data_IF_847666208830
#
_entry.id   IF_847666208830
#
_cell.length_a   1.000
_cell.length_b   1.000
_cell.length_c   1.000
_cell.angle_alpha   90.00
_cell.angle_beta   90.00
_cell.angle_gamma   90.00
#
_symmetry.space_group_name_H-M   'P 1'
#
loop_
_entity.id
_entity.type
_entity.pdbx_description
1 polymer ?
#
# COMPACT_ATOMS: atom_id res chain seq x y z
N UNK A 1 -42.83 6.78 -39.35
CA UNK A 1 -41.55 7.33 -39.30
C UNK A 1 -40.83 6.42 -39.22
N UNK A 2 -40.12 5.60 -40.26
CA UNK A 2 -38.87 6.34 -41.18
C UNK A 2 -37.63 5.52 -40.10
N UNK A 3 -36.90 5.28 -40.95
CA UNK A 3 -35.42 4.61 -40.99
C UNK A 3 -34.81 3.49 -41.40
N UNK A 4 -34.19 3.86 -42.40
CA UNK A 4 -33.59 3.40 -43.84
C UNK A 4 -32.12 3.26 -42.73
N UNK A 5 -31.29 2.40 -43.01
CA UNK A 5 -29.92 2.02 -43.61
C UNK A 5 -28.71 1.29 -42.65
N UNK A 6 -28.12 0.74 -43.12
CA UNK A 6 -27.16 -0.56 -42.49
C UNK A 6 -25.15 0.05 -42.34
N UNK A 7 -24.63 -1.23 -42.25
CA UNK A 7 -23.18 -1.06 -41.97
C UNK A 7 -22.87 -1.01 -40.89
N UNK A 8 -21.43 -1.74 -40.42
CA UNK A 8 -20.34 -2.26 -40.88
C UNK A 8 -19.67 -3.11 -40.75
N UNK A 9 -19.55 -4.61 -40.87
CA UNK A 9 -18.04 -5.15 -41.23
C UNK A 9 -17.21 -5.35 -39.55
N UNK A 10 -16.37 -6.28 -39.29
CA UNK A 10 -16.39 -7.99 -40.17
C UNK A 10 -15.60 -8.93 -39.20
N UNK A 11 -16.07 -10.21 -39.42
CA UNK A 11 -15.57 -11.73 -39.46
C UNK A 11 -14.51 -12.44 -38.07
N UNK A 12 -15.05 -13.17 -37.52
CA UNK A 12 -14.98 -14.14 -37.64
C UNK A 12 -13.50 -14.97 -37.55
N UNK A 13 -13.42 -15.40 -36.62
CA UNK A 13 -13.06 -16.94 -35.95
C UNK A 13 -12.32 -17.98 -36.81
N UNK A 14 -11.48 -18.37 -36.69
CA UNK A 14 -11.25 -20.00 -37.36
C UNK A 14 -10.25 -20.62 -36.02
N UNK A 15 -10.95 -21.72 -35.73
CA UNK A 15 -10.28 -23.60 -35.22
C UNK A 15 -10.40 -23.40 -33.84
N UNK A 16 -11.04 -24.34 -33.35
CA UNK A 16 -10.78 -25.22 -32.59
C UNK A 16 -9.76 -26.52 -32.63
N UNK A 17 -9.36 -27.11 -31.56
CA UNK A 17 -9.32 -28.57 -31.23
C UNK A 17 -8.29 -29.61 -32.02
N UNK A 18 -7.59 -30.46 -31.42
CA UNK A 18 -7.17 -31.43 -31.38
C UNK A 18 -6.94 -32.35 -30.45
N UNK A 19 -8.24 -33.15 -30.07
CA UNK A 19 -7.41 -34.57 -29.07
C UNK A 19 -6.19 -35.44 -28.77
N UNK A 20 -6.27 -36.28 -27.67
CA UNK A 20 -4.87 -36.73 -26.89
C UNK A 20 -5.76 -38.47 -28.25
N UNK A 21 -4.47 -39.68 -28.41
CA UNK A 21 -4.31 -41.19 -28.39
C UNK A 21 -3.53 -41.42 -28.71
N UNK A 22 -3.12 -42.02 -27.85
CA UNK A 22 -2.32 -43.77 -27.76
C UNK A 22 -1.66 -44.46 -29.16
N UNK A 23 -0.91 -45.21 -29.45
CA UNK A 23 0.30 -45.68 -28.46
C UNK A 23 1.10 -47.05 -29.16
N UNK A 24 2.65 -47.40 -28.96
CA UNK A 24 3.33 -48.73 -28.93
C UNK A 24 4.12 -48.93 -30.38
N UNK A 25 5.24 -49.64 -30.03
CA UNK A 25 6.30 -50.32 -30.84
C UNK A 25 6.66 -50.23 -31.82
N UNK A 26 8.04 -50.66 -32.22
CA UNK A 26 8.74 -51.44 -32.09
C UNK A 26 9.92 -51.30 -32.75
N UNK A 27 11.50 -51.73 -32.43
CA UNK A 27 13.03 -51.98 -33.31
C UNK A 27 12.62 -53.01 -34.36
N UNK A 28 13.61 -52.91 -35.56
CA UNK A 28 14.76 -53.41 -35.89
C UNK A 28 15.05 -53.49 -37.71
N UNK A 29 15.72 -53.75 -38.26
CA UNK A 29 17.26 -54.01 -37.87
C UNK A 29 18.03 -53.96 -39.35
N UNK A 30 19.17 -53.81 -39.67
CA UNK A 30 20.34 -54.26 -40.69
C UNK A 30 21.41 -54.06 -40.64
N UNK A 31 22.13 -54.87 -40.16
CA UNK A 31 23.73 -54.38 -39.74
C UNK A 31 24.13 -54.73 -41.03
N UNK A 32 25.36 -54.06 -41.48
CA UNK A 32 27.38 -54.33 -42.33
C UNK A 32 28.17 -53.36 -41.85
N UNK A 33 28.74 -54.39 -41.27
CA UNK A 33 30.33 -54.01 -40.88
C UNK A 33 31.37 -53.92 -41.22
N UNK A 34 32.15 -52.12 -41.60
CA UNK A 34 33.34 -52.10 -42.18
C UNK A 34 34.56 -51.32 -40.80
N UNK A 35 35.38 -52.41 -40.03
CA UNK A 35 35.61 -52.03 -39.14
C UNK A 35 37.02 -51.03 -39.70
N UNK A 36 36.94 -49.81 -38.95
CA UNK A 36 38.45 -49.18 -39.29
C UNK A 36 38.46 -47.65 -38.43
N UNK A 37 39.53 -48.67 -37.48
CA UNK A 37 40.16 -47.32 -36.81
C UNK A 37 39.76 -46.29 -36.05
N UNK A 38 39.03 -46.71 -34.61
CA UNK A 38 39.33 -45.66 -33.51
C UNK A 38 40.41 -44.76 -33.28
N UNK A 39 40.95 -44.28 -33.59
CA UNK A 39 41.59 -43.18 -33.07
C UNK A 39 40.96 -42.86 -31.84
N UNK A 40 41.71 -43.00 -30.17
CA UNK A 40 40.65 -42.77 -29.24
C UNK A 40 41.71 -41.18 -29.64
N UNK A 41 40.68 -40.92 -29.30
CA UNK A 41 40.36 -38.87 -28.78
C UNK A 41 40.51 -39.00 -27.81
N UNK A 42 41.54 -38.48 -26.62
CA UNK A 42 41.60 -38.49 -25.34
C UNK A 42 40.14 -37.77 -25.31
N UNK A 43 39.10 -38.25 -23.90
CA UNK A 43 37.86 -37.73 -23.72
C UNK A 43 38.49 -35.88 -23.61
N UNK A 44 37.79 -34.99 -24.04
CA UNK A 44 37.69 -33.85 -23.59
C UNK A 44 37.67 -33.73 -21.88
N UNK A 45 38.91 -32.92 -21.54
CA UNK A 45 38.92 -33.35 -19.57
C UNK A 45 37.72 -32.29 -19.56
N UNK A 46 37.18 -31.87 -18.44
CA UNK A 46 35.95 -30.88 -17.99
C UNK A 46 36.24 -30.12 -18.25
N UNK A 47 35.07 -29.23 -18.69
CA UNK A 47 35.24 -28.00 -19.56
C UNK A 47 35.70 -26.53 -18.33
N UNK A 48 36.02 -25.45 -18.23
CA UNK A 48 36.46 -24.89 -17.67
C UNK A 48 34.93 -24.13 -17.29
N UNK A 49 34.79 -24.25 -15.92
CA UNK A 49 33.29 -23.22 -15.47
C UNK A 49 33.84 -22.58 -14.09
N UNK A 50 33.59 -21.84 -13.87
CA UNK A 50 33.42 -21.20 -12.25
C UNK A 50 31.88 -20.53 -11.35
N UNK A 51 31.65 -21.04 -10.70
CA UNK A 51 30.38 -19.94 -9.52
C UNK A 51 30.99 -19.05 -8.86
N UNK A 52 30.55 -17.81 -8.82
CA UNK A 52 30.67 -16.69 -8.14
C UNK A 52 29.30 -15.95 -7.63
N UNK A 53 29.54 -16.00 -6.12
CA UNK A 53 28.63 -15.29 -5.19
C UNK A 53 28.76 -14.15 -4.76
N UNK A 54 28.12 -13.39 -4.29
CA UNK A 54 28.23 -12.40 -3.46
C UNK A 54 27.34 -12.37 -2.33
N UNK A 55 28.07 -12.35 -0.81
CA UNK A 55 27.36 -12.22 0.15
C UNK A 55 27.49 -11.14 1.29
N UNK A 56 26.86 -10.50 2.38
CA UNK A 56 25.41 -10.17 1.48
C UNK A 56 25.18 -9.23 0.01
N UNK A 57 23.53 -9.89 -0.46
CA UNK A 57 23.49 -9.42 -2.10
C UNK A 57 23.21 -8.29 -1.88
N UNK A 58 22.69 -7.42 -0.70
CA UNK A 58 21.89 -6.56 -0.06
C UNK A 58 22.78 -5.52 0.88
N UNK A 59 23.17 -4.71 0.93
CA UNK A 59 24.10 -3.53 1.86
C UNK A 59 23.54 -2.18 2.20
N UNK A 60 23.88 -1.51 3.25
CA UNK A 60 23.86 -0.06 2.91
C UNK A 60 25.12 0.46 2.76
N UNK A 61 25.23 1.96 2.55
CA UNK A 61 26.23 2.67 1.90
C UNK A 61 27.46 2.61 3.06
N UNK A 62 28.49 2.55 2.24
CA UNK A 62 29.91 2.00 3.65
C UNK A 62 29.67 0.65 3.76
N UNK A 63 28.95 -0.27 3.86
CA UNK A 63 29.01 -1.48 3.77
C UNK A 63 29.68 -2.34 3.18
N UNK A 64 30.27 -4.13 3.54
CA UNK A 64 30.91 -4.46 2.62
C UNK A 64 30.46 -6.04 2.43
N UNK A 65 30.97 -6.46 0.80
CA UNK A 65 30.01 -7.72 0.60
C UNK A 65 31.35 -8.85 0.39
N UNK A 66 31.39 -9.99 0.59
CA UNK A 66 32.29 -10.91 0.15
C UNK A 66 31.65 -11.79 -1.07
N UNK A 67 32.72 -11.59 -2.09
CA UNK A 67 32.91 -12.18 -3.36
C UNK A 67 33.27 -13.81 -3.27
N UNK A 68 32.52 -14.82 -3.53
CA UNK A 68 33.08 -16.39 -3.16
C UNK A 68 33.46 -16.67 -4.55
N UNK A 69 34.53 -17.14 -5.13
CA UNK A 69 34.84 -17.74 -6.12
C UNK A 69 35.22 -18.77 -6.39
N UNK A 70 34.61 -20.08 -6.99
CA UNK A 70 35.57 -21.69 -7.42
C UNK A 70 35.34 -22.03 -8.59
N UNK A 71 36.10 -22.01 -9.42
CA UNK A 71 37.02 -22.56 -10.40
C UNK A 71 36.69 -24.04 -10.05
N UNK A 72 36.35 -24.43 -11.76
CA UNK A 72 36.05 -26.19 -11.78
C UNK A 72 36.40 -26.12 -12.99
N UNK A 73 36.90 -27.53 -13.64
CA UNK A 73 37.27 -28.09 -14.95
C UNK A 73 38.56 -27.14 -15.46
N UNK A 74 38.65 -27.18 -16.63
CA UNK A 74 40.11 -26.81 -17.38
C UNK A 74 41.41 -27.02 -16.89
N UNK A 75 42.71 -26.28 -17.13
CA UNK A 75 44.11 -26.27 -16.87
C UNK A 75 44.40 -25.57 -16.07
N UNK A 76 44.82 -25.65 -14.62
CA UNK A 76 45.41 -25.06 -13.44
C UNK A 76 47.02 -24.74 -14.00
N UNK A 77 46.73 -23.37 -13.21
CA UNK A 77 46.51 -22.50 -12.58
C UNK A 77 46.02 -21.46 -12.93
N UNK A 78 44.71 -21.46 -12.13
CA UNK A 78 43.41 -20.28 -12.84
C UNK A 78 44.29 -18.76 -12.52
N UNK A 79 43.81 -17.53 -12.93
CA UNK A 79 44.20 -16.43 -12.77
C UNK A 79 42.78 -15.90 -12.68
N UNK A 80 41.96 -15.16 -11.71
CA UNK A 80 40.95 -14.51 -11.22
C UNK A 80 40.91 -12.72 -11.43
N UNK A 81 40.18 -12.68 -12.09
CA UNK A 81 40.09 -11.59 -12.08
C UNK A 81 38.35 -10.70 -11.99
N UNK A 82 37.86 -9.50 -10.73
CA UNK A 82 36.64 -9.43 -10.42
C UNK A 82 36.47 -8.07 -10.69
N UNK A 83 35.50 -7.73 -11.44
CA UNK A 83 35.44 -5.84 -11.33
C UNK A 83 34.21 -5.70 -11.16
N UNK A 84 34.13 -5.00 -9.79
CA UNK A 84 32.81 -4.95 -8.74
C UNK A 84 31.97 -4.41 -9.65
N UNK A 85 31.91 -3.39 -10.41
CA UNK A 85 31.02 -2.56 -11.17
C UNK A 85 31.26 -1.33 -10.59
N UNK A 86 32.16 -0.53 -9.88
CA UNK A 86 31.90 0.11 -9.15
C UNK A 86 33.41 1.14 -9.56
N UNK A 87 33.99 0.64 -10.58
CA UNK A 87 35.21 1.11 -11.31
C UNK A 87 36.55 -0.23 -10.36
N UNK A 88 36.19 -0.57 -9.46
CA UNK A 88 37.11 -0.98 -8.64
C UNK A 88 37.17 -2.34 -9.45
N UNK A 89 38.49 -3.37 -9.24
CA UNK A 89 39.04 -4.72 -9.18
C UNK A 89 39.67 -5.23 -8.53
N UNK A 90 39.56 -6.76 -8.05
CA UNK A 90 39.95 -7.73 -7.43
C UNK A 90 40.60 -8.88 -8.67
N UNK A 91 42.19 -9.50 -7.72
CA UNK A 91 42.45 -10.48 -8.52
C UNK A 91 41.63 -11.49 -7.35
N UNK A 92 41.33 -11.41 -6.66
CA UNK A 92 41.52 -13.17 -5.94
C UNK A 92 39.57 -12.61 -4.91
N UNK A 93 39.00 -14.14 -4.61
CA UNK A 93 38.04 -14.01 -3.72
C UNK A 93 38.18 -13.37 -2.44
N UNK A 94 37.26 -12.59 -2.15
CA UNK A 94 37.21 -11.25 -1.13
C UNK A 94 36.95 -10.20 -0.62
N UNK A 95 36.95 -9.30 0.48
CA UNK A 95 35.57 -8.22 0.31
C UNK A 95 35.93 -6.98 -0.22
N UNK A 96 34.97 -6.18 -0.64
CA UNK A 96 34.71 -5.00 -1.48
C UNK A 96 33.72 -3.99 -0.34
N UNK A 97 34.12 -3.02 -0.07
CA UNK A 97 33.42 -2.04 -0.05
C UNK A 97 32.57 -0.96 -0.99
N UNK A 98 31.29 -0.98 -0.91
CA UNK A 98 30.80 -0.07 -1.63
C UNK A 98 30.73 1.20 -1.15
N UNK A 99 30.56 2.53 -1.48
CA UNK A 99 30.88 4.13 -0.82
C UNK A 99 29.54 4.58 -1.55
N UNK A 100 29.11 4.33 -2.75
CA UNK A 100 28.01 5.17 -3.18
C UNK A 100 26.43 3.96 -3.39
N UNK A 101 25.46 4.32 -3.18
CA UNK A 101 24.65 3.60 -2.98
C UNK A 101 24.23 3.68 -4.65
N UNK A 102 23.53 2.44 -4.93
CA UNK A 102 23.12 2.05 -6.39
C UNK A 102 23.25 -0.01 -6.35
N UNK A 103 22.92 0.40 -7.57
CA UNK A 103 22.60 -1.30 -8.12
C UNK A 103 24.10 -1.66 -8.99
N UNK A 104 25.26 -2.50 -8.32
CA UNK A 104 26.02 -2.86 -8.98
C UNK A 104 26.29 -4.05 -9.64
N UNK A 105 26.81 -4.52 -10.83
CA UNK A 105 27.07 -6.10 -11.30
C UNK A 105 28.23 -6.05 -11.19
N UNK A 106 28.52 -7.31 -10.72
CA UNK A 106 30.13 -7.66 -10.32
C UNK A 106 30.20 -8.44 -11.47
N UNK A 107 31.43 -8.55 -12.10
CA UNK A 107 31.87 -9.66 -13.33
C UNK A 107 33.35 -10.12 -12.80
N UNK A 108 32.76 -11.42 -12.40
CA UNK A 108 34.06 -12.35 -12.19
C UNK A 108 34.73 -12.84 -13.91
N UNK A 109 35.69 -12.68 -14.11
CA UNK A 109 36.43 -13.74 -14.95
C UNK A 109 37.47 -14.89 -14.62
N UNK A 110 37.85 -15.43 -14.81
CA UNK A 110 38.63 -17.23 -14.45
C UNK A 110 39.57 -17.06 -15.67
N UNK A 111 40.49 -17.26 -16.22
CA UNK A 111 41.23 -17.83 -17.00
C UNK A 111 41.87 -18.68 -16.69
N UNK A 112 42.00 -20.04 -17.32
CA UNK A 112 43.61 -21.02 -16.84
C UNK A 112 44.44 -20.96 -17.82
N UNK A 113 45.21 -21.82 -17.35
CA UNK A 113 46.82 -21.97 -17.77
C UNK A 113 46.65 -22.03 -19.20
N UNK A 114 45.42 -22.79 -20.09
CA UNK A 114 45.65 -23.03 -21.47
C UNK A 114 45.08 -21.45 -22.26
N UNK A 115 44.89 -20.80 -21.69
CA UNK A 115 43.93 -19.43 -21.74
C UNK A 115 42.35 -19.38 -22.16
N UNK A 116 42.18 -20.57 -21.60
CA UNK A 116 40.38 -20.61 -21.65
C UNK A 116 39.96 -19.13 -20.73
N UNK A 117 38.84 -18.68 -20.58
CA UNK A 117 38.22 -17.82 -20.01
C UNK A 117 36.60 -18.28 -19.83
N UNK A 118 36.90 -17.97 -18.44
CA UNK A 118 35.05 -18.45 -18.25
C UNK A 118 34.40 -17.05 -17.59
N UNK A 119 33.11 -16.32 -17.37
CA UNK A 119 32.76 -15.24 -17.02
C UNK A 119 31.36 -15.30 -16.07
N UNK A 120 31.12 -15.13 -15.08
CA UNK A 120 30.38 -14.86 -14.16
C UNK A 120 29.69 -13.65 -13.72
N UNK A 121 28.46 -13.41 -12.93
CA UNK A 121 28.19 -12.01 -12.50
C UNK A 121 26.94 -12.47 -11.07
N UNK A 122 27.31 -11.33 -10.24
CA UNK A 122 26.83 -11.21 -9.07
C UNK A 122 26.44 -10.17 -9.15
N UNK A 123 24.59 -9.59 -8.56
CA UNK A 123 24.35 -8.23 -7.82
C UNK A 123 24.16 -8.02 -6.56
N UNK A 124 24.97 -6.53 -6.68
CA UNK A 124 24.90 -6.39 -5.23
C UNK A 124 24.35 -4.90 -5.32
N UNK A 125 23.47 -4.83 -4.23
CA UNK A 125 22.25 -3.84 -4.16
C UNK A 125 23.14 -2.74 -2.80
N UNK A 126 23.34 -1.68 -2.95
CA UNK A 126 23.34 -0.86 -2.42
C UNK A 126 22.33 0.26 -1.69
N UNK A 127 21.84 0.13 -0.18
CA UNK A 127 20.61 1.08 -0.14
C UNK A 127 21.58 2.62 0.56
N UNK A 128 20.77 3.56 0.44
CA UNK A 128 20.78 4.67 1.14
C UNK A 128 21.17 4.55 2.52
N UNK A 129 22.24 5.29 3.69
CA UNK A 129 21.99 5.62 4.71
C UNK A 129 21.17 6.43 4.63
N UNK A 130 19.78 6.12 5.53
CA UNK A 130 18.85 6.63 5.34
C UNK A 130 18.82 7.37 7.48
N UNK A 131 20.07 8.30 7.56
CA UNK A 131 19.92 9.05 8.77
C UNK A 131 18.78 8.45 9.92
N UNK A 132 18.99 8.02 10.95
CA UNK A 132 17.57 7.72 11.72
C UNK A 132 16.64 8.76 12.04
N UNK A 133 15.72 8.89 11.68
CA UNK A 133 14.98 9.98 11.97
C UNK A 133 14.34 9.89 12.91
N UNK A 134 14.45 11.16 13.96
CA UNK A 134 14.39 11.46 15.41
C UNK A 134 13.47 10.59 16.11
N UNK A 135 13.67 9.70 17.12
CA UNK A 135 12.68 9.08 17.85
C UNK A 135 11.74 10.11 18.57
N UNK A 136 10.56 10.38 17.92
CA UNK A 136 9.58 11.73 18.45
C UNK A 136 9.60 11.45 19.83
N UNK A 137 10.05 12.86 20.09
CA UNK A 137 10.52 13.21 21.89
C UNK A 137 9.25 12.42 22.40
N UNK A 138 9.18 12.18 24.23
CA UNK A 138 8.27 11.82 24.77
C UNK A 138 7.35 12.70 24.89
N UNK A 139 6.34 12.27 24.68
CA UNK A 139 5.10 13.52 24.13
C UNK A 139 4.42 13.51 25.69
N UNK A 140 4.34 14.42 26.62
CA UNK A 140 3.65 14.19 28.08
C UNK A 140 1.89 13.55 27.88
N UNK A 141 2.28 12.22 28.88
CA UNK A 141 0.78 11.48 28.38
C UNK A 141 0.62 11.98 29.65
N UNK A 142 -1.31 11.81 29.63
CA UNK A 142 -2.18 12.12 30.58
C UNK A 142 -3.41 11.35 30.79
N UNK A 143 -3.97 11.27 31.89
CA UNK A 143 -4.83 9.64 32.31
C UNK A 143 -6.08 11.27 31.81
N UNK A 144 -7.07 10.40 30.99
CA UNK A 144 -8.34 11.46 30.80
C UNK A 144 -9.34 10.30 30.85
N UNK A 145 -10.96 10.79 31.41
CA UNK A 145 -12.17 9.63 31.60
C UNK A 145 -12.86 10.76 30.39
N UNK A 146 -13.41 9.90 29.74
CA UNK A 146 -14.18 10.38 28.14
C UNK A 146 -15.86 9.98 28.77
N UNK A 147 -16.83 10.50 28.29
CA UNK A 147 -17.97 9.94 27.97
C UNK A 147 -18.45 9.85 26.43
N UNK A 148 -18.47 8.96 25.76
CA UNK A 148 -18.54 8.98 24.37
C UNK A 148 -19.11 7.97 23.94
N UNK A 149 -20.45 8.34 23.83
CA UNK A 149 -21.86 7.56 23.01
C UNK A 149 -22.87 6.69 24.15
N UNK A 150 -22.57 7.37 25.57
CA UNK A 150 -23.12 7.16 26.99
C UNK A 150 -22.29 6.36 27.43
N UNK A 151 -20.91 5.55 26.78
CA UNK A 151 -19.80 5.16 27.27
C UNK A 151 -18.87 5.46 28.65
N UNK A 152 -18.34 5.41 29.43
CA UNK A 152 -17.27 6.02 29.71
C UNK A 152 -15.67 5.36 29.49
N UNK A 153 -15.20 6.29 29.19
CA UNK A 153 -13.89 5.36 28.60
C UNK A 153 -12.52 6.36 29.67
N UNK A 154 -11.89 5.26 30.43
CA UNK A 154 -10.16 5.65 30.70
C UNK A 154 -9.14 5.78 29.74
N UNK A 155 -8.49 6.86 29.75
CA UNK A 155 -7.35 6.49 28.51
C UNK A 155 -6.14 7.34 28.83
N UNK A 156 -5.04 6.62 28.44
CA UNK A 156 -4.01 7.56 28.67
C UNK A 156 -2.92 8.05 27.34
N UNK A 157 -3.61 9.28 27.04
CA UNK A 157 -3.29 9.69 26.00
C UNK A 157 -2.27 10.89 25.61
N UNK A 158 -1.59 11.20 24.71
CA UNK A 158 -0.51 12.01 24.49
C UNK A 158 -1.04 13.57 24.81
N UNK A 159 -0.81 14.55 25.78
CA UNK A 159 -1.70 15.80 26.41
C UNK A 159 -1.61 16.85 25.15
N UNK A 160 -1.28 16.48 24.10
CA UNK A 160 -1.55 17.53 22.64
C UNK A 160 -2.78 16.65 21.73
N UNK A 161 -3.00 15.53 21.89
CA UNK A 161 -3.73 15.30 21.47
C UNK A 161 -5.42 15.69 21.07
N UNK A 162 -5.83 15.76 20.05
CA UNK A 162 -7.27 16.56 19.79
C UNK A 162 -8.09 15.10 20.06
N UNK A 163 -9.64 15.53 20.25
CA UNK A 163 -10.14 14.75 20.79
C UNK A 163 -10.64 13.83 19.26
N UNK A 164 -10.44 14.60 17.69
CA UNK A 164 -9.95 13.32 16.88
C UNK A 164 -9.44 12.22 16.88
N UNK A 165 -8.26 12.74 17.32
CA UNK A 165 -7.28 11.55 16.97
C UNK A 165 -7.56 10.49 18.53
N UNK A 166 -8.19 10.69 19.63
CA UNK A 166 -8.56 9.92 20.85
C UNK A 166 -9.57 8.90 20.15
N UNK A 167 -10.28 9.56 19.74
CA UNK A 167 -11.90 8.94 18.69
C UNK A 167 -11.39 7.87 17.84
N UNK A 168 -10.58 8.35 17.34
CA UNK A 168 -10.42 7.29 15.99
C UNK A 168 -9.23 6.33 16.59
N UNK A 169 -7.95 6.99 17.26
CA UNK A 169 -6.96 6.32 17.43
C UNK A 169 -7.15 5.10 18.34
N UNK A 170 -7.91 5.02 19.49
CA UNK A 170 -8.01 4.71 20.97
C UNK A 170 -9.16 3.77 20.60
N UNK A 171 -10.53 4.46 20.42
CA UNK A 171 -11.26 4.51 20.00
C UNK A 171 -12.41 3.61 18.73
N UNK A 172 -11.55 3.55 17.72
CA UNK A 172 -11.70 3.15 16.46
C UNK A 172 -13.13 3.63 16.17
N UNK A 173 -13.52 4.64 16.21
CA UNK A 173 -14.67 5.35 15.64
C UNK A 173 -15.03 6.76 14.82
N UNK A 174 -14.32 5.25 13.71
CA UNK A 174 -14.00 5.86 11.91
C UNK A 174 -14.81 6.69 11.22
N UNK A 175 -16.37 6.48 12.21
CA UNK A 175 -17.37 7.74 11.26
C UNK A 175 -16.82 9.34 11.45
N UNK A 176 -15.65 9.34 12.09
CA UNK A 176 -14.94 10.74 12.51
C UNK A 176 -13.90 11.13 11.50
N UNK A 177 -14.03 11.96 10.59
CA UNK A 177 -13.00 11.74 9.86
C UNK A 177 -12.07 12.91 9.87
N UNK A 178 -10.80 13.03 9.37
CA UNK A 178 -9.72 13.63 9.07
C UNK A 178 -9.65 14.14 7.94
N UNK A 179 -10.39 15.19 8.05
CA UNK A 179 -10.34 15.61 6.23
C UNK A 179 -9.42 16.66 6.24
N UNK A 180 -8.96 17.48 7.02
CA UNK A 180 -8.57 19.07 6.53
C UNK A 180 -7.26 19.56 8.49
N UNK A 181 -7.42 18.65 9.03
CA UNK A 181 -7.30 19.14 10.68
C UNK A 181 -6.97 20.58 11.03
N UNK A 182 -7.76 21.56 10.25
CA UNK A 182 -7.88 23.07 10.56
C UNK A 182 -9.28 23.48 10.76
N UNK A 183 -10.46 22.58 10.89
CA UNK A 183 -11.31 23.04 11.49
C UNK A 183 -12.26 23.51 10.44
N UNK A 184 -11.92 23.38 9.42
CA UNK A 184 -12.64 24.37 8.16
C UNK A 184 -13.39 23.26 7.28
N UNK A 185 -13.09 21.99 7.24
CA UNK A 185 -14.34 20.64 6.54
C UNK A 185 -15.19 20.72 7.07
N UNK A 186 -15.42 20.47 8.42
CA UNK A 186 -16.60 19.86 8.89
C UNK A 186 -16.62 18.51 9.35
N UNK A 187 -15.66 17.50 8.07
CA UNK A 187 -15.60 16.31 8.15
C UNK A 187 -15.90 15.45 9.80
N UNK A 188 -15.16 15.88 10.62
CA UNK A 188 -14.44 15.57 12.21
C UNK A 188 -15.87 16.40 13.15
N UNK A 189 -17.20 16.76 12.36
CA UNK A 189 -18.01 17.24 13.77
C UNK A 189 -18.50 16.50 14.08
N UNK A 190 -18.67 16.49 15.51
CA UNK A 190 -19.17 15.67 16.76
C UNK A 190 -20.04 16.42 17.77
N UNK A 191 -21.25 16.12 18.23
CA UNK A 191 -21.88 16.76 19.16
C UNK A 191 -20.89 16.76 20.59
N UNK A 192 -20.78 17.65 21.45
CA UNK A 192 -20.15 18.11 22.72
C UNK A 192 -20.83 18.53 23.46
N UNK A 193 -21.70 17.85 24.51
CA UNK A 193 -22.51 18.72 25.49
C UNK A 193 -23.83 19.93 24.66
N UNK A 194 -24.61 18.73 23.35
CA UNK A 194 -25.46 19.14 22.68
C UNK A 194 -25.26 20.22 21.71
N UNK A 195 -23.69 20.10 21.73
CA UNK A 195 -22.98 21.42 20.51
C UNK A 195 -22.83 20.93 19.47
N UNK A 196 -22.85 21.02 18.18
CA UNK A 196 -21.95 20.50 17.05
C UNK A 196 -20.32 21.16 16.94
N UNK A 197 -19.37 20.87 17.32
CA UNK A 197 -17.95 21.01 17.30
C UNK A 197 -16.69 20.61 16.13
N UNK A 198 -16.03 21.10 15.63
CA UNK A 198 -14.92 20.05 14.84
C UNK A 198 -13.64 19.66 16.31
N UNK A 199 -14.06 17.82 16.18
CA UNK A 199 -13.33 17.56 17.02
C UNK A 199 -11.75 17.86 17.20
N UNK A 200 -11.40 18.14 15.54
CA UNK A 200 -9.75 18.39 15.54
C UNK A 200 -9.42 19.44 16.18
N UNK A 201 -10.16 20.57 17.06
CA UNK A 201 -10.09 21.94 17.76
C UNK A 201 -10.36 21.86 18.61
N UNK A 202 -10.09 20.92 19.48
CA UNK A 202 -10.34 20.84 20.84
C UNK A 202 -9.61 19.72 21.32
N UNK A 203 -8.93 19.75 22.34
CA UNK A 203 -7.95 18.77 22.60
C UNK A 203 -8.96 17.65 23.44
N UNK A 204 -8.22 16.27 23.46
CA UNK A 204 -9.02 15.31 24.04
C UNK A 204 -9.23 15.62 25.69
N UNK A 205 -8.05 16.05 26.60
CA UNK A 205 -8.22 16.76 27.98
C UNK A 205 -9.30 17.91 28.21
N UNK A 206 -9.65 18.35 27.20
CA UNK A 206 -10.70 19.69 27.34
C UNK A 206 -12.18 19.19 27.21
N UNK A 207 -12.16 17.76 26.77
CA UNK A 207 -13.44 16.89 26.38
C UNK A 207 -13.97 16.06 27.71
N UNK A 208 -13.05 16.48 28.80
CA UNK A 208 -13.04 15.44 29.94
C UNK A 208 -13.85 16.08 31.05
N UNK A 209 -15.32 15.00 31.20
CA UNK A 209 -16.20 14.92 31.89
C UNK A 209 -17.59 15.45 30.82
N UNK A 210 -17.56 15.91 29.79
CA UNK A 210 -18.16 16.25 28.89
C UNK A 210 -18.97 14.90 27.97
N UNK A 211 -20.06 15.25 27.61
CA UNK A 211 -21.12 14.01 27.08
C UNK A 211 -20.45 14.67 25.33
N UNK A 212 -20.27 13.52 24.86
CA UNK A 212 -19.37 13.81 23.11
C UNK A 212 -20.48 12.18 22.75
N UNK A 213 -21.21 13.06 21.60
CA UNK A 213 -21.91 11.85 20.46
C UNK A 213 -21.32 12.08 19.30
N UNK A 214 -21.08 10.62 18.53
CA UNK A 214 -20.42 10.65 17.39
C UNK A 214 -21.57 9.56 16.60
N UNK A 215 -21.46 9.90 15.07
CA UNK A 215 -22.11 9.03 14.47
C UNK A 215 -22.61 7.62 14.79
N UNK A 216 -21.88 6.78 15.24
CA UNK A 216 -22.13 5.65 15.71
C UNK A 216 -23.27 5.75 16.71
N UNK A 217 -22.81 6.64 17.41
CA UNK A 217 -24.43 6.60 18.94
C UNK A 217 -25.78 6.96 18.44
N UNK A 218 -25.98 7.52 17.16
CA UNK A 218 -27.04 7.66 16.82
C UNK A 218 -27.90 6.91 16.65
N UNK A 219 -27.27 5.54 15.52
CA UNK A 219 -28.19 4.59 14.88
C UNK A 219 -27.25 3.14 14.50
N UNK A 220 -27.54 2.41 13.92
CA UNK A 220 -26.61 1.58 13.30
C UNK A 220 -26.83 1.43 11.84
N UNK A 221 -26.19 0.25 10.81
CA UNK A 221 -26.86 -0.22 9.88
C UNK A 221 -28.29 -1.08 9.75
N UNK A 222 -28.62 -1.82 10.83
CA UNK A 222 -29.79 -2.38 11.34
C UNK A 222 -30.61 -1.51 11.88
N UNK A 223 -30.49 -0.12 12.38
CA UNK A 223 -31.73 0.35 13.33
C UNK A 223 -30.95 2.01 12.89
N UNK A 224 -31.42 2.37 12.12
CA UNK A 224 -30.98 3.97 11.09
C UNK A 224 -31.85 5.10 12.04
N UNK A 225 -30.78 6.00 12.27
CA UNK A 225 -31.45 7.27 12.97
C UNK A 225 -32.31 7.81 11.95
N UNK A 226 -33.56 8.56 11.96
CA UNK A 226 -34.39 9.08 11.19
C UNK A 226 -33.19 9.84 9.72
N UNK A 227 -32.61 10.92 10.39
CA UNK A 227 -31.58 11.22 9.58
C UNK A 227 -30.50 10.77 8.69
N UNK A 228 -30.40 9.14 9.15
CA UNK A 228 -29.88 8.39 8.62
C UNK A 228 -30.23 7.77 7.37
N UNK A 229 -31.51 7.82 7.75
CA UNK A 229 -32.79 7.05 6.94
C UNK A 229 -33.10 8.63 5.67
N UNK A 230 -33.13 9.39 5.78
CA UNK A 230 -33.38 10.55 5.22
C UNK A 230 -32.49 10.33 4.38
N UNK A 231 -31.05 11.11 4.40
CA UNK A 231 -30.02 10.55 3.50
C UNK A 231 -30.05 9.48 2.71
N UNK A 232 -29.96 8.39 2.94
CA UNK A 232 -29.99 7.29 2.08
C UNK A 232 -31.65 7.69 0.82
N UNK A 233 -33.12 7.40 1.34
CA UNK A 233 -33.81 8.33 0.92
C UNK A 233 -33.40 8.81 0.02
N UNK A 234 -32.95 9.98 0.01
CA UNK A 234 -32.85 11.05 -0.52
C UNK A 234 -31.47 11.13 -1.52
N UNK A 235 -30.47 9.94 -1.50
CA UNK A 235 -29.30 10.02 -2.05
C UNK A 235 -28.14 11.07 -1.75
N UNK A 236 -28.45 11.68 -0.34
CA UNK A 236 -28.00 12.56 0.49
C UNK A 236 -26.00 12.27 0.36
N UNK A 237 -25.74 11.32 0.21
CA UNK A 237 -24.12 11.02 0.45
C UNK A 237 -23.67 9.87 -1.66
N UNK A 238 -22.78 10.78 -1.69
CA UNK A 238 -22.07 10.14 -3.07
C UNK A 238 -21.05 9.57 -2.55
N UNK A 239 -19.83 10.57 -2.14
CA UNK A 239 -18.51 9.22 -1.61
C UNK A 239 -18.19 8.96 -0.34
N UNK A 240 -19.80 9.51 0.51
CA UNK A 240 -19.77 9.32 2.05
C UNK A 240 -19.17 10.12 2.84
N UNK A 241 -17.79 10.76 2.78
CA UNK A 241 -17.51 11.26 2.98
C UNK A 241 -17.06 12.77 4.37
N UNK A 242 -18.34 13.10 3.74
CA UNK A 242 -18.80 14.61 4.34
C UNK A 242 -19.86 13.37 5.30
N UNK A 243 -20.52 12.75 5.11
CA UNK A 243 -22.48 12.29 5.67
C UNK A 243 -22.19 12.15 7.08
N UNK A 244 -21.10 11.72 7.65
CA UNK A 244 -20.81 11.63 9.33
C UNK A 244 -21.12 13.55 9.55
N UNK A 245 -20.28 14.44 9.48
CA UNK A 245 -20.22 15.67 10.22
C UNK A 245 -21.43 16.19 9.61
N UNK A 246 -21.96 15.73 8.31
CA UNK A 246 -23.51 17.01 7.75
C UNK A 246 -24.60 16.55 8.67
N UNK A 247 -24.37 14.78 9.21
CA UNK A 247 -26.06 14.20 9.97
C UNK A 247 -25.32 14.71 10.97
N UNK A 248 -24.33 15.23 11.70
CA UNK A 248 -23.98 15.04 13.32
C UNK A 248 -24.55 17.09 13.49
N UNK A 249 -24.07 17.74 12.71
CA UNK A 249 -24.54 19.04 12.52
C UNK A 249 -26.15 19.28 12.12
N UNK A 250 -26.90 18.51 11.07
CA UNK A 250 -28.22 18.15 11.45
C UNK A 250 -28.95 18.13 12.49
N UNK A 251 -28.17 16.99 12.71
CA UNK A 251 -28.93 16.56 14.26
C UNK A 251 -29.01 17.25 15.34
N UNK A 252 -28.02 18.42 15.55
CA UNK A 252 -27.57 19.61 16.56
C UNK A 252 -28.60 20.31 16.63
N UNK A 253 -28.83 20.63 15.25
CA UNK A 253 -29.57 21.63 14.37
C UNK A 253 -31.09 21.22 15.22
N UNK A 254 -31.66 19.90 14.32
CA UNK A 254 -32.98 19.50 15.04
C UNK A 254 -33.23 19.05 16.07
N UNK A 255 -32.12 18.62 17.06
CA UNK A 255 -32.37 18.78 18.53
C UNK A 255 -33.02 20.22 19.37
N UNK A 256 -32.31 20.93 19.00
CA UNK A 256 -32.94 22.26 19.00
C UNK A 256 -34.20 22.90 18.57
N UNK A 257 -34.26 22.88 17.18
CA UNK A 257 -34.75 23.16 16.42
C UNK A 257 -35.95 22.25 15.55
N UNK A 258 -36.64 21.59 16.37
CA UNK A 258 -37.55 20.05 15.58
C UNK A 258 -38.19 20.86 14.25
N UNK A 259 -38.73 22.04 13.84
CA UNK A 259 -38.99 22.46 12.66
C UNK A 259 -38.10 23.51 11.87
N UNK A 260 -37.25 23.19 11.35
CA UNK A 260 -36.20 24.30 11.19
C UNK A 260 -36.53 24.83 9.32
N UNK A 261 -36.30 26.37 9.29
CA UNK A 261 -36.48 26.73 7.99
C UNK A 261 -35.24 25.73 7.48
N UNK A 262 -35.09 26.17 5.78
CA UNK A 262 -33.94 25.72 4.80
C UNK A 262 -33.14 26.88 5.12
N UNK A 263 -33.05 27.89 5.31
CA UNK A 263 -31.92 28.96 5.71
C UNK A 263 -31.26 28.69 7.02
N UNK A 264 -31.97 27.93 8.03
CA UNK A 264 -31.62 27.45 9.54
C UNK A 264 -30.53 26.00 9.05
N UNK A 265 -30.85 25.31 8.39
CA UNK A 265 -30.60 24.35 7.72
C UNK A 265 -29.07 24.74 7.32
N UNK A 266 -29.14 25.50 6.50
CA UNK A 266 -28.13 25.59 5.54
C UNK A 266 -26.84 26.31 6.45
N UNK A 267 -27.26 26.75 7.20
CA UNK A 267 -26.43 28.05 8.03
C UNK A 267 -26.14 26.83 9.18
N UNK A 268 -26.63 26.18 9.42
CA UNK A 268 -26.08 24.18 10.76
C UNK A 268 -25.19 24.12 9.74
N UNK A 269 -25.50 23.70 8.20
CA UNK A 269 -24.44 22.87 7.44
C UNK A 269 -23.17 23.67 6.97
N UNK A 270 -23.41 25.11 6.79
CA UNK A 270 -22.53 26.01 6.31
C UNK A 270 -20.66 25.26 6.38
N UNK A 271 -20.89 25.01 8.31
CA UNK A 271 -19.51 24.04 8.36
C UNK A 271 -18.91 22.89 7.86
N UNK A 272 -19.59 22.55 6.86
CA UNK A 272 -19.58 21.09 6.20
C UNK A 272 -19.28 21.14 4.80
N UNK A 273 -18.04 21.25 4.50
CA UNK A 273 -18.00 20.84 2.99
C UNK A 273 -18.08 19.75 2.32
N UNK A 274 -19.17 19.30 1.68
CA UNK A 274 -19.12 18.39 0.52
C UNK A 274 -18.43 18.94 -0.92
N UNK A 275 -17.70 18.10 -1.17
CA UNK A 275 -16.72 18.61 -2.59
C UNK A 275 -17.17 17.78 -3.62
N UNK A 276 -18.48 16.78 -3.48
CA UNK A 276 -19.26 15.92 -4.65
C UNK A 276 -20.41 17.25 -4.46
N UNK A 277 -20.46 18.33 -3.84
CA UNK A 277 -21.49 19.20 -4.62
C UNK A 277 -22.77 18.93 -3.79
N UNK A 278 -23.37 17.94 -3.24
CA UNK A 278 -24.94 17.56 -2.77
C UNK A 278 -25.71 18.26 -1.96
N UNK A 279 -25.56 19.22 -2.06
CA UNK A 279 -26.32 19.96 -0.40
C UNK A 279 -27.11 20.03 -0.81
N UNK A 280 -28.40 20.64 -1.83
CA UNK A 280 -29.81 20.18 -2.07
C UNK A 280 -30.21 18.73 -1.87
N UNK A 281 -29.93 17.76 -2.29
CA UNK A 281 -30.43 16.66 -1.53
C UNK A 281 -30.07 16.29 0.14
N UNK A 282 -28.90 17.05 0.59
CA UNK A 282 -28.36 17.07 1.80
C UNK A 282 -29.30 17.75 2.52
N UNK A 283 -29.68 19.24 2.44
CA UNK A 283 -30.70 20.05 2.41
C UNK A 283 -32.53 19.78 2.31
N UNK A 284 -32.80 18.57 1.45
CA UNK A 284 -33.82 18.05 1.15
C UNK A 284 -33.88 16.65 2.47
N UNK A 285 -32.92 16.03 2.55
CA UNK A 285 -32.77 15.12 3.60
C UNK A 285 -32.85 15.68 5.17
N UNK A 286 -32.66 16.25 5.50
CA UNK A 286 -32.68 17.43 6.52
C UNK A 286 -34.66 17.68 7.11
N UNK A 287 -34.74 18.63 6.16
CA UNK A 287 -35.59 19.23 6.14
C UNK A 287 -37.37 17.86 6.27
N UNK A 288 -37.04 16.95 5.64
CA UNK A 288 -37.87 15.59 5.70
C UNK A 288 -38.29 15.39 7.02
N UNK A 289 -37.04 15.12 7.77
CA UNK A 289 -36.91 14.69 9.30
C UNK A 289 -37.55 16.16 9.79
N UNK A 290 -37.39 17.78 9.57
CA UNK A 290 -37.87 18.16 10.66
C UNK A 290 -39.51 18.49 10.22
N UNK A 291 -39.83 17.79 9.83
CA UNK A 291 -41.55 18.06 9.30
C UNK A 291 -41.59 19.19 8.32
N UNK A 292 -40.59 19.15 7.32
CA UNK A 292 -40.64 20.29 6.45
C UNK A 292 -41.06 19.48 5.21
#
# INVERSE_FOLDING_TARGET
>A
MSGEEAKHVSRREFLKGAGAGAAVAAVAAVGVEELRIINMVPSPGPELSATFGASPGTIQEGGSVRFDVTPSGGTPPYVITIDCGDGTTMNAAGNHTYTAHGRYTALLTVTDSAGKKVQAVATVVVNPTVAPTPAAEPVLAKVVTLKVNGESYILNVPANWTLLEVLRQELHLFSVHEGCSLGECGACTVIVDGKAVNSCQILAIEAEGKNILTLEGIGTPSNLHPLQAAFVKHEASQCGYCAPGMIMSAKALLDSTPKPTVDQVRQALAGNLCVCGNYKKITEAVMEVGGG
#
